data_IF_191004930623
#
_entry.id   IF_191004930623
#
_cell.length_a   1.000
_cell.length_b   1.000
_cell.length_c   1.000
_cell.angle_alpha   90.00
_cell.angle_beta   90.00
_cell.angle_gamma   90.00
#
_symmetry.space_group_name_H-M   'P 1'
#
loop_
_entity.id
_entity.type
_entity.pdbx_description
1 polymer ?
#
# COMPACT_ATOMS: atom_id res chain seq x y z
N UNK A 1 -6.36 23.56 39.34
CA UNK A 1 -5.50 22.75 39.42
C UNK A 1 -5.31 21.55 38.98
N UNK A 2 -5.42 20.80 37.64
CA UNK A 2 -5.41 19.87 37.28
C UNK A 2 -4.68 18.32 38.35
N UNK A 3 -5.12 17.36 38.78
CA UNK A 3 -3.93 16.74 39.23
C UNK A 3 -3.60 15.74 38.41
N UNK A 4 -2.28 16.21 38.13
CA UNK A 4 -1.15 14.91 37.87
C UNK A 4 -1.60 13.59 37.99
N UNK A 5 -2.46 12.92 37.31
CA UNK A 5 -2.20 11.32 38.07
C UNK A 5 -1.20 10.81 37.48
N UNK A 6 -0.10 10.46 38.33
CA UNK A 6 1.08 9.86 37.73
C UNK A 6 0.86 8.10 37.36
N UNK A 7 0.86 8.36 35.71
CA UNK A 7 0.66 6.84 35.19
C UNK A 7 1.15 6.02 35.75
N UNK A 8 0.53 5.01 35.93
CA UNK A 8 0.94 3.58 36.42
C UNK A 8 2.22 3.16 34.85
N UNK A 9 3.53 2.69 36.10
CA UNK A 9 4.49 1.87 35.18
C UNK A 9 3.96 1.07 33.80
N UNK A 10 4.12 1.19 32.66
CA UNK A 10 3.73 -0.06 32.11
C UNK A 10 3.96 -1.75 32.25
N UNK A 11 3.53 -2.31 31.84
CA UNK A 11 3.46 -3.80 32.06
C UNK A 11 4.88 -4.45 32.01
N UNK A 12 5.72 -5.33 32.75
CA UNK A 12 6.85 -5.64 32.68
C UNK A 12 6.91 -6.45 31.60
N UNK A 13 5.74 -7.35 31.35
CA UNK A 13 5.89 -8.63 30.35
C UNK A 13 5.98 -7.52 29.26
N UNK A 14 5.63 -6.45 28.49
CA UNK A 14 5.89 -5.47 27.73
C UNK A 14 7.26 -5.26 26.97
N UNK A 15 8.21 -5.54 28.67
CA UNK A 15 9.52 -5.20 27.87
C UNK A 15 10.56 -6.64 28.16
N UNK A 16 9.80 -8.08 28.03
CA UNK A 16 10.53 -9.26 28.19
C UNK A 16 10.57 -9.19 26.41
N UNK A 17 11.98 -9.52 26.15
CA UNK A 17 12.67 -9.96 24.75
C UNK A 17 13.00 -11.37 24.96
N UNK A 18 12.73 -11.96 25.71
CA UNK A 18 13.15 -13.72 25.31
C UNK A 18 11.98 -14.31 24.56
N UNK A 19 12.97 -14.54 23.63
CA UNK A 19 12.04 -15.81 22.28
C UNK A 19 12.57 -16.96 22.57
N UNK A 20 11.17 -17.45 22.89
CA UNK A 20 11.18 -19.44 22.69
C UNK A 20 10.34 -19.92 22.08
N UNK A 21 10.51 -21.24 21.38
CA UNK A 21 10.32 -21.94 20.72
C UNK A 21 9.31 -22.83 21.36
N UNK A 22 9.05 -22.76 22.81
CA UNK A 22 7.63 -23.20 23.20
C UNK A 22 6.75 -22.41 23.63
N UNK A 23 5.68 -22.28 23.88
CA UNK A 23 4.82 -22.02 24.33
C UNK A 23 5.11 -21.40 26.00
N UNK A 24 5.09 -20.20 26.46
CA UNK A 24 5.51 -19.66 27.37
C UNK A 24 4.27 -19.20 28.83
N UNK A 25 3.21 -18.92 27.82
CA UNK A 25 1.63 -18.75 28.74
C UNK A 25 1.68 -17.46 29.30
N UNK A 26 2.60 -16.77 28.39
CA UNK A 26 2.78 -15.24 29.14
C UNK A 26 1.53 -14.52 29.14
N UNK A 27 0.32 -14.57 28.77
CA UNK A 27 -0.77 -13.93 28.64
C UNK A 27 -1.70 -15.29 29.10
N UNK A 28 -2.71 -14.87 29.98
CA UNK A 28 -3.67 -15.80 30.62
C UNK A 28 -4.73 -16.40 29.81
N UNK A 29 -5.34 -15.04 29.18
CA UNK A 29 -6.46 -15.13 28.52
C UNK A 29 -6.81 -14.07 27.86
N UNK A 30 -8.16 -13.94 27.07
CA UNK A 30 -8.29 -13.11 26.01
C UNK A 30 -8.84 -11.69 27.06
N UNK A 31 -8.64 -11.37 28.00
CA UNK A 31 -9.01 -9.89 28.90
C UNK A 31 -7.77 -9.57 29.02
N UNK A 32 -6.73 -10.18 29.42
CA UNK A 32 -5.35 -10.17 29.85
C UNK A 32 -4.37 -9.61 28.33
N UNK A 33 -5.00 -10.41 27.12
CA UNK A 33 -4.54 -9.99 26.07
C UNK A 33 -4.70 -8.70 25.93
N UNK A 34 -6.09 -8.00 25.79
CA UNK A 34 -6.72 -6.81 25.11
C UNK A 34 -5.82 -5.79 26.15
N UNK A 35 -6.17 -5.88 27.98
CA UNK A 35 -5.15 -5.25 28.64
C UNK A 35 -3.88 -5.15 28.12
N UNK A 36 -2.76 -5.88 28.06
CA UNK A 36 -2.16 -5.86 27.36
C UNK A 36 -1.54 -4.91 25.98
N UNK A 37 -2.49 -5.49 25.03
CA UNK A 37 -2.46 -5.02 24.24
C UNK A 37 -2.85 -3.21 24.16
N UNK A 38 -3.87 -2.90 24.92
CA UNK A 38 -3.83 -1.24 25.66
C UNK A 38 -3.46 -1.01 26.04
N UNK A 39 -2.29 -1.27 26.53
CA UNK A 39 -0.76 -0.91 27.98
C UNK A 39 0.03 -0.26 26.44
N UNK A 40 0.35 -1.32 25.49
CA UNK A 40 1.48 -1.55 24.64
C UNK A 40 1.24 -0.17 23.36
N UNK A 41 -0.56 -0.14 23.12
CA UNK A 41 -0.73 0.91 22.25
C UNK A 41 -0.58 2.26 22.88
N UNK A 42 -0.78 2.76 23.97
CA UNK A 42 -0.55 3.79 25.10
C UNK A 42 1.35 4.03 25.42
N UNK A 43 1.83 3.24 25.12
CA UNK A 43 3.42 2.98 25.74
C UNK A 43 3.92 3.23 24.20
N UNK A 44 3.88 2.98 22.92
CA UNK A 44 3.84 3.15 21.77
C UNK A 44 3.78 4.82 20.87
N UNK A 45 2.41 4.92 21.30
CA UNK A 45 2.06 6.40 20.94
C UNK A 45 2.49 7.57 21.76
N UNK A 46 3.51 7.00 22.94
CA UNK A 46 4.11 7.97 23.67
C UNK A 46 5.89 7.87 22.91
N UNK A 47 6.16 6.51 22.55
CA UNK A 47 7.96 6.14 22.34
C UNK A 47 7.82 6.64 20.61
N UNK A 48 6.92 6.73 19.63
CA UNK A 48 6.38 7.25 18.78
C UNK A 48 6.76 8.76 19.08
N UNK A 49 7.22 9.64 19.42
CA UNK A 49 7.46 11.30 18.97
C UNK A 49 7.64 11.21 17.59
N UNK A 50 6.27 11.38 16.78
CA UNK A 50 6.51 11.58 15.35
C UNK A 50 6.77 12.40 15.37
N UNK A 51 8.11 13.18 14.38
CA UNK A 51 8.41 14.48 14.26
C UNK A 51 7.52 15.66 14.13
N UNK A 52 7.69 16.10 15.26
CA UNK A 52 6.34 17.14 15.78
C UNK A 52 4.99 17.52 14.71
N UNK A 53 3.88 16.68 14.84
CA UNK A 53 3.13 17.01 13.65
C UNK A 53 3.03 18.54 13.25
N UNK A 54 3.06 19.05 12.20
CA UNK A 54 2.43 20.43 11.72
C UNK A 54 1.86 21.05 12.65
N UNK A 55 2.24 22.00 13.45
CA UNK A 55 1.02 22.96 14.67
C UNK A 55 -0.18 23.38 14.32
N UNK A 56 -0.99 23.02 13.49
CA UNK A 56 -1.51 22.57 13.27
C UNK A 56 -2.57 21.72 13.51
N UNK A 57 -4.18 22.45 14.19
CA UNK A 57 -4.74 21.84 14.90
C UNK A 57 -5.64 20.21 14.13
N UNK A 58 -5.59 19.23 13.94
CA UNK A 58 -6.70 18.38 13.02
C UNK A 58 -7.84 18.86 13.23
N UNK A 59 -8.63 19.18 14.59
CA UNK A 59 -9.73 19.47 14.26
C UNK A 59 -9.80 20.75 13.90
N UNK A 60 -9.40 21.49 13.04
CA UNK A 60 -9.60 22.79 12.47
C UNK A 60 -10.07 22.50 11.02
N UNK A 61 -9.34 21.19 10.33
CA UNK A 61 -9.86 21.21 8.68
C UNK A 61 -10.50 20.08 8.47
N UNK A 62 -10.67 18.86 9.88
CA UNK A 62 -12.23 17.77 9.88
C UNK A 62 -13.18 18.25 10.54
N UNK A 63 -14.24 18.25 10.00
CA UNK A 63 -15.54 18.46 10.23
C UNK A 63 -15.78 17.94 11.47
N UNK A 64 -16.03 18.32 12.55
CA UNK A 64 -16.57 17.90 14.13
C UNK A 64 -18.08 17.86 14.36
N UNK A 65 -18.73 17.16 14.45
CA UNK A 65 -20.01 16.28 14.01
C UNK A 65 -20.49 16.28 12.68
N UNK A 66 -21.89 15.10 12.32
CA UNK A 66 -21.90 14.88 11.31
C UNK A 66 -22.79 16.05 10.37
N UNK A 67 -21.34 16.73 9.43
CA UNK A 67 -22.10 18.21 9.20
C UNK A 67 -21.93 17.57 7.28
N UNK A 68 -22.75 18.77 6.86
CA UNK A 68 -22.70 18.41 5.49
C UNK A 68 -21.31 18.73 5.09
N UNK A 69 -20.48 18.80 5.38
CA UNK A 69 -18.95 18.71 4.67
C UNK A 69 -18.57 17.62 5.69
N UNK A 70 -18.87 16.68 6.14
CA UNK A 70 -18.39 15.21 5.77
C UNK A 70 -18.84 14.75 4.82
N UNK A 71 -20.08 14.97 4.37
CA UNK A 71 -21.07 14.28 3.43
C UNK A 71 -20.23 14.65 1.64
N UNK A 72 -19.57 15.66 1.76
CA UNK A 72 -19.07 16.52 0.73
C UNK A 72 -17.64 15.67 0.60
N UNK A 73 -17.08 15.27 1.52
CA UNK A 73 -15.87 14.75 1.67
C UNK A 73 -16.26 12.70 1.17
N UNK A 74 -17.03 12.59 1.35
CA UNK A 74 -17.69 10.73 1.26
C UNK A 74 -18.16 10.70 -0.30
N UNK A 75 -18.60 11.40 -0.48
CA UNK A 75 -18.87 12.48 -2.06
C UNK A 75 -18.04 12.36 -2.88
N UNK A 76 -16.60 12.65 -2.60
CA UNK A 76 -14.97 13.40 -3.11
C UNK A 76 -14.50 11.63 -2.89
N UNK A 77 -14.60 10.64 -2.29
CA UNK A 77 -14.20 9.41 -1.93
C UNK A 77 -15.05 8.60 -3.02
N UNK A 78 -16.10 8.59 -2.91
CA UNK A 78 -17.08 7.77 -3.31
C UNK A 78 -16.68 7.78 -5.12
N UNK A 79 -16.58 9.42 -5.19
CA UNK A 79 -16.51 9.92 -6.98
C UNK A 79 -15.58 9.34 -7.47
N UNK A 80 -14.10 9.14 -6.15
CA UNK A 80 -12.61 8.53 -6.79
C UNK A 80 -12.65 7.18 -7.10
N UNK A 81 -13.55 6.30 -6.03
CA UNK A 81 -13.71 4.81 -6.08
C UNK A 81 -14.43 4.38 -7.41
N UNK A 82 -15.79 5.15 -7.66
CA UNK A 82 -16.51 4.92 -9.29
C UNK A 82 -15.79 5.40 -10.57
N UNK A 83 -13.86 6.32 -9.92
CA UNK A 83 -13.54 6.93 -11.51
C UNK A 83 -13.00 5.88 -12.37
N UNK A 84 -13.11 6.28 -13.71
CA UNK A 84 -12.78 5.13 -15.05
C UNK A 84 -11.61 5.84 -15.73
N UNK A 85 -11.59 7.40 -15.06
CA UNK A 85 -10.42 7.72 -16.27
C UNK A 85 -9.32 7.52 -15.45
N UNK A 86 -7.82 7.76 -16.93
CA UNK A 86 -6.20 7.52 -15.49
C UNK A 86 -6.08 6.13 -14.89
N UNK A 87 -6.72 5.51 -15.45
CA UNK A 87 -6.57 4.14 -14.84
C UNK A 87 -5.11 3.47 -14.55
N UNK A 88 -4.37 3.23 -13.43
CA UNK A 88 -2.77 2.33 -13.87
C UNK A 88 -2.83 1.34 -13.88
N UNK A 89 -4.01 0.20 -13.92
CA UNK A 89 -4.16 -0.76 -14.23
C UNK A 89 -4.64 -1.12 -15.57
N UNK A 90 -4.68 -2.56 -15.95
CA UNK A 90 -5.36 -3.30 -17.04
C UNK A 90 -4.68 -2.92 -18.70
N UNK A 91 -5.43 -3.05 -19.66
CA UNK A 91 -4.62 -3.28 -20.80
C UNK A 91 -4.69 -2.11 -21.44
N UNK A 92 -3.77 -1.51 -21.97
CA UNK A 92 -3.65 -0.13 -22.53
C UNK A 92 -4.76 -0.38 -24.34
N UNK A 93 -5.44 0.67 -24.04
CA UNK A 93 -6.62 0.81 -25.67
C UNK A 93 -5.39 1.28 -26.87
N UNK A 94 -5.55 0.78 -28.00
CA UNK A 94 -4.89 1.05 -29.24
C UNK A 94 -5.94 1.80 -30.26
N UNK A 95 -5.95 2.55 -30.97
CA UNK A 95 -6.55 3.04 -31.81
C UNK A 95 -6.77 2.14 -33.65
N UNK A 96 -7.21 2.45 -34.40
CA UNK A 96 -7.00 1.86 -35.81
C UNK A 96 -5.83 2.18 -36.20
N UNK A 97 -5.33 2.51 -35.88
CA UNK A 97 -3.79 2.88 -36.42
C UNK A 97 -2.94 2.38 -35.67
N UNK A 98 -2.91 1.72 -34.08
CA UNK A 98 -2.47 1.43 -33.52
C UNK A 98 -1.36 2.39 -32.48
N UNK A 99 -1.85 3.24 -32.53
CA UNK A 99 -1.42 3.95 -31.61
C UNK A 99 -1.87 3.96 -30.29
N UNK A 100 -1.65 4.94 -29.14
CA UNK A 100 -2.06 4.81 -27.75
C UNK A 100 -3.35 5.72 -27.44
N UNK A 101 -4.47 4.94 -27.06
CA UNK A 101 -5.70 5.64 -27.27
C UNK A 101 -5.50 6.55 -26.36
N UNK A 102 -5.98 8.17 -26.11
CA UNK A 102 -5.86 8.40 -24.90
C UNK A 102 -7.47 8.99 -24.55
N UNK A 103 -7.26 9.58 -23.28
CA UNK A 103 -8.94 10.30 -22.54
C UNK A 103 -8.27 12.06 -22.94
N UNK A 104 -9.76 12.64 -22.47
CA UNK A 104 -9.48 13.82 -22.62
C UNK A 104 -8.86 14.93 -22.23
N UNK A 105 -7.86 14.41 -20.77
CA UNK A 105 -6.81 14.69 -19.97
C UNK A 105 -5.07 14.59 -20.96
N UNK A 106 -5.49 13.87 -21.79
CA UNK A 106 -4.24 12.85 -22.67
C UNK A 106 -3.52 12.14 -21.47
N UNK A 107 -4.14 11.55 -20.55
CA UNK A 107 -3.82 9.51 -20.10
C UNK A 107 -3.92 8.74 -20.79
N UNK A 108 -3.12 7.73 -21.01
CA UNK A 108 -3.95 6.54 -21.83
C UNK A 108 -5.11 5.96 -21.39
N UNK A 109 -5.99 5.62 -22.67
CA UNK A 109 -7.35 4.51 -21.83
C UNK A 109 -6.40 3.38 -21.61
N UNK A 110 -7.19 2.72 -20.99
CA UNK A 110 -7.46 1.38 -20.29
C UNK A 110 -8.78 0.32 -20.44
N UNK A 111 -8.31 -0.83 -20.73
CA UNK A 111 -9.42 -1.40 -20.87
C UNK A 111 -9.94 -1.97 -19.21
N UNK A 112 -11.36 -2.22 -18.50
CA UNK A 112 -11.47 -2.10 -17.30
C UNK A 112 -11.07 -3.67 -17.12
N UNK A 113 -10.32 -4.19 -15.81
CA UNK A 113 -9.84 -5.29 -15.69
C UNK A 113 -10.38 -6.01 -14.74
N UNK A 114 -10.57 -7.17 -14.25
CA UNK A 114 -10.99 -7.87 -12.75
C UNK A 114 -11.35 -6.95 -11.73
N UNK A 115 -10.35 -5.89 -10.95
CA UNK A 115 -10.57 -4.90 -9.82
C UNK A 115 -11.44 -3.77 -10.48
N UNK A 116 -11.55 -3.46 -11.47
CA UNK A 116 -12.51 -2.41 -12.03
C UNK A 116 -13.82 -3.09 -11.99
N UNK A 117 -14.06 -4.24 -12.85
CA UNK A 117 -15.33 -5.00 -12.87
C UNK A 117 -15.95 -4.72 -11.48
N UNK A 118 -15.02 -5.61 -10.62
CA UNK A 118 -15.97 -5.60 -9.40
C UNK A 118 -15.94 -4.69 -8.32
N UNK A 119 -15.20 -3.59 -8.19
CA UNK A 119 -15.42 -2.17 -7.72
C UNK A 119 -16.72 -1.72 -8.28
N UNK A 120 -17.09 -1.97 -10.28
CA UNK A 120 -18.27 -1.53 -10.94
C UNK A 120 -19.45 -2.35 -10.29
N UNK A 121 -19.81 -3.53 -10.07
CA UNK A 121 -20.67 -4.30 -9.22
C UNK A 121 -21.23 -4.16 -8.40
N UNK A 122 -19.94 -3.38 -7.47
CA UNK A 122 -20.94 -2.78 -5.75
C UNK A 122 -21.60 -1.80 -6.02
N UNK A 123 -22.62 -2.11 -4.98
CA UNK A 123 -23.83 -1.48 -4.78
C UNK A 123 -23.94 -0.10 -3.97
N UNK A 124 -24.00 0.80 -4.45
CA UNK A 124 -23.50 2.11 -4.37
C UNK A 124 -23.68 2.19 -2.58
N UNK A 125 -24.77 1.97 -1.95
CA UNK A 125 -24.77 1.84 -0.28
C UNK A 125 -23.47 1.47 0.19
N UNK A 126 -22.88 0.11 -0.51
CA UNK A 126 -21.90 -0.34 0.38
C UNK A 126 -20.62 0.46 -0.21
N UNK A 127 -20.37 1.02 -1.53
CA UNK A 127 -19.43 1.83 -1.43
C UNK A 127 -19.27 3.00 -0.59
N UNK A 128 -20.57 3.58 -0.45
CA UNK A 128 -20.76 4.92 1.28
C UNK A 128 -20.25 4.10 2.07
N UNK A 129 -20.64 3.24 2.32
CA UNK A 129 -20.45 2.63 4.06
C UNK A 129 -18.38 2.85 3.77
N UNK A 130 -18.45 2.03 2.84
CA UNK A 130 -16.70 1.91 3.44
C UNK A 130 -15.78 3.51 2.92
N UNK A 131 -16.60 4.47 2.17
CA UNK A 131 -16.45 5.55 2.09
C UNK A 131 -15.92 6.69 3.36
N UNK A 132 -17.47 6.28 3.91
CA UNK A 132 -17.37 6.61 6.06
C UNK A 132 -16.30 6.08 6.68
N UNK A 133 -15.47 4.96 6.23
CA UNK A 133 -14.84 4.07 6.89
C UNK A 133 -13.16 4.77 6.87
N UNK A 134 -12.96 4.85 4.79
CA UNK A 134 -12.09 5.27 4.38
C UNK A 134 -12.16 6.78 5.10
N UNK A 135 -13.11 7.69 5.28
CA UNK A 135 -13.04 9.29 5.54
C UNK A 135 -12.42 8.92 7.18
N UNK A 136 -12.81 8.05 8.26
CA UNK A 136 -12.69 8.09 9.61
C UNK A 136 -11.09 7.67 9.71
N UNK A 137 -10.46 6.32 9.27
CA UNK A 137 -9.24 6.13 8.74
C UNK A 137 -8.46 6.81 8.55
N UNK A 138 -8.69 7.94 7.59
CA UNK A 138 -7.83 9.52 6.97
C UNK A 138 -7.86 9.96 8.40
N UNK A 139 -8.81 10.55 9.41
CA UNK A 139 -8.64 11.19 10.28
C UNK A 139 -7.77 10.26 11.31
N UNK A 140 -8.03 9.09 11.67
CA UNK A 140 -7.39 8.48 12.92
C UNK A 140 -5.87 8.18 12.34
N UNK A 141 -5.46 8.81 10.83
CA UNK A 141 -4.08 8.47 10.62
C UNK A 141 -3.52 9.53 10.62
N UNK A 142 -4.20 10.90 10.41
CA UNK A 142 -3.59 12.19 10.71
C UNK A 142 -3.35 12.78 12.24
N UNK A 143 -4.19 11.85 13.21
CA UNK A 143 -4.21 12.75 14.65
C UNK A 143 -2.95 11.13 15.08
N UNK A 144 -2.41 10.45 14.12
CA UNK A 144 -1.33 9.74 14.92
C UNK A 144 -2.15 8.39 15.40
N UNK A 145 -3.44 7.80 15.27
CA UNK A 145 -4.17 7.05 16.23
C UNK A 145 -3.71 5.43 15.04
N UNK A 146 -3.63 5.62 14.31
CA UNK A 146 -2.99 4.08 13.65
C UNK A 146 -2.01 3.54 13.96
N UNK A 147 -2.58 3.09 14.94
CA UNK A 147 -1.44 2.15 15.95
C UNK A 147 -1.91 0.87 15.73
N UNK A 148 -1.16 0.09 14.42
CA UNK A 148 -0.66 -1.10 13.80
C UNK A 148 -0.19 -1.79 15.74
N UNK A 149 -0.09 -3.29 15.99
CA UNK A 149 0.92 -3.69 16.80
C UNK A 149 2.16 -4.30 16.07
N UNK A 150 3.35 -3.76 17.01
CA UNK A 150 4.58 -4.22 16.50
C UNK A 150 5.37 -5.01 15.35
N UNK A 151 4.82 -6.17 15.37
CA UNK A 151 4.70 -7.11 14.27
C UNK A 151 3.78 -7.22 12.63
N UNK A 152 3.03 -5.78 13.17
CA UNK A 152 2.73 -5.53 11.55
C UNK A 152 3.68 -3.93 11.27
N UNK A 153 4.32 -3.46 12.11
CA UNK A 153 4.79 -2.29 11.41
C UNK A 153 6.23 -2.13 10.58
N UNK A 154 7.07 -3.61 11.71
CA UNK A 154 8.43 -4.15 11.60
C UNK A 154 8.88 -4.12 10.30
N UNK A 155 7.92 -4.67 9.24
CA UNK A 155 8.42 -5.36 7.99
C UNK A 155 6.78 -4.67 6.54
N UNK A 156 6.35 -3.95 7.07
CA UNK A 156 5.35 -3.49 5.89
C UNK A 156 4.45 -2.18 6.49
N UNK A 157 4.80 -1.14 7.36
CA UNK A 157 4.24 -0.13 7.43
C UNK A 157 5.00 1.00 7.16
N UNK A 158 4.69 2.09 6.32
CA UNK A 158 5.20 3.55 5.45
C UNK A 158 4.65 5.05 6.34
N UNK A 159 4.80 5.49 7.40
CA UNK A 159 4.07 6.76 7.52
C UNK A 159 4.36 7.54 6.95
N UNK A 160 4.09 8.25 5.86
CA UNK A 160 3.75 9.52 5.49
C UNK A 160 3.50 10.77 6.27
N UNK A 161 4.22 11.63 6.91
CA UNK A 161 3.32 13.06 7.28
C UNK A 161 2.89 13.72 6.40
N UNK A 162 1.73 14.41 6.62
CA UNK A 162 1.03 15.66 6.12
C UNK A 162 1.23 16.51 7.09
N UNK A 163 0.73 18.09 6.48
CA UNK A 163 0.70 18.85 6.66
C UNK A 163 -0.92 19.48 7.55
N UNK A 164 -1.40 18.81 6.71
CA UNK A 164 -2.75 19.57 6.85
C UNK A 164 -4.04 18.09 6.76
N UNK A 165 -4.85 17.79 7.07
CA UNK A 165 -5.95 16.51 6.96
C UNK A 165 -6.58 16.77 5.57
N UNK A 166 -6.80 17.87 5.27
CA UNK A 166 -6.80 17.74 3.26
C UNK A 166 -6.04 17.52 2.63
N UNK A 167 -4.43 17.41 3.13
CA UNK A 167 -3.55 17.02 1.93
C UNK A 167 -3.35 15.77 2.54
N UNK A 168 -3.54 15.03 3.31
CA UNK A 168 -3.94 13.58 3.36
C UNK A 168 -4.61 12.98 2.83
N UNK A 169 -5.57 13.69 2.79
CA UNK A 169 -7.73 13.07 2.65
C UNK A 169 -7.20 12.79 0.59
N UNK A 170 -6.47 14.27 -0.10
CA UNK A 170 -6.23 14.66 -1.57
C UNK A 170 -5.43 13.44 -1.93
N UNK A 171 -4.68 13.03 -1.02
CA UNK A 171 -3.75 11.73 -1.33
C UNK A 171 -4.17 10.40 -1.38
N UNK A 172 -5.03 10.55 -0.45
CA UNK A 172 -6.04 8.83 -0.17
C UNK A 172 -6.65 9.14 -1.67
N UNK A 173 -8.05 10.03 -1.56
CA UNK A 173 -8.50 10.24 -3.02
C UNK A 173 -7.69 10.23 -4.39
N UNK A 174 -6.49 10.84 -4.71
CA UNK A 174 -5.74 10.18 -6.05
C UNK A 174 -5.50 9.11 -5.63
N UNK A 175 -4.86 8.28 -4.81
CA UNK A 175 -4.67 6.54 -5.05
C UNK A 175 -5.88 5.76 -5.32
N UNK A 176 -7.50 6.18 -4.85
CA UNK A 176 -8.55 5.35 -5.02
C UNK A 176 -8.81 5.62 -6.53
N UNK A 177 -8.67 7.02 -7.01
CA UNK A 177 -9.04 7.01 -8.29
C UNK A 177 -8.14 6.82 -9.31
N UNK A 178 -7.13 6.22 -9.28
CA UNK A 178 -6.54 5.52 -9.96
C UNK A 178 -6.30 3.94 -9.84
N UNK A 179 -6.09 3.42 -8.65
CA UNK A 179 -5.67 1.77 -8.19
C UNK A 179 -7.52 1.49 -7.75
N UNK A 180 -8.12 0.92 -8.63
CA UNK A 180 -8.84 -0.31 -8.39
C UNK A 180 -8.53 -1.30 -7.49
N UNK A 181 -7.21 -1.50 -7.82
CA UNK A 181 -6.57 -2.91 -6.89
C UNK A 181 -6.65 -2.08 -5.18
N UNK A 182 -6.02 -1.10 -5.33
CA UNK A 182 -6.52 -0.46 -3.53
C UNK A 182 -7.53 -0.68 -3.47
N UNK A 183 -8.53 0.00 -4.05
CA UNK A 183 -9.87 -0.34 -3.55
C UNK A 183 -10.06 -1.80 -3.20
N UNK A 184 -9.93 -2.66 -4.02
CA UNK A 184 -10.46 -4.05 -3.44
C UNK A 184 -9.70 -3.81 -2.70
N UNK A 185 -8.21 -4.43 -2.13
CA UNK A 185 -7.87 -4.67 -0.88
C UNK A 185 -8.58 -3.86 0.11
N UNK A 186 -8.89 -2.49 0.07
CA UNK A 186 -10.13 -2.50 1.23
C UNK A 186 -11.00 -3.95 1.62
N UNK A 187 -11.08 -4.27 0.36
CA UNK A 187 -13.06 -5.18 -0.20
C UNK A 187 -12.55 -6.62 0.55
N UNK A 188 -11.17 -6.82 0.64
CA UNK A 188 -10.65 -8.19 1.19
C UNK A 188 -11.28 -8.47 2.75
N UNK A 189 -11.75 -9.53 3.22
CA UNK A 189 -12.00 -9.98 4.49
C UNK A 189 -10.92 -9.77 4.91
N UNK A 190 -10.04 -9.42 6.17
CA UNK A 190 -9.61 -9.29 7.36
C UNK A 190 -8.68 -10.86 7.10
N UNK A 191 -7.54 -10.60 7.41
CA UNK A 191 -6.70 -11.70 6.90
C UNK A 191 -6.96 -12.82 8.30
N UNK A 192 -7.38 -12.51 9.58
CA UNK A 192 -7.35 -13.80 10.26
C UNK A 192 -9.01 -14.44 10.60
N UNK A 193 -9.53 -13.51 9.34
CA UNK A 193 -11.06 -13.79 9.16
C UNK A 193 -10.75 -15.21 8.10
N UNK A 194 -9.70 -14.98 7.06
CA UNK A 194 -10.18 -15.88 5.71
C UNK A 194 -8.99 -16.95 6.61
N UNK A 195 -8.07 -16.65 7.34
CA UNK A 195 -7.54 -18.16 8.10
C UNK A 195 -8.79 -19.24 8.79
N UNK A 196 -9.55 -18.29 10.00
CA UNK A 196 -10.22 -19.15 10.54
C UNK A 196 -11.34 -19.81 9.69
N UNK A 197 -11.96 -18.87 8.74
CA UNK A 197 -13.27 -19.49 7.79
C UNK A 197 -12.69 -20.47 6.49
N UNK A 198 -11.01 -20.47 6.43
CA UNK A 198 -11.34 -21.26 5.11
C UNK A 198 -9.77 -21.96 5.30
N UNK A 199 -9.15 -22.18 6.20
CA UNK A 199 -7.83 -22.71 6.79
C UNK A 199 -6.58 -23.75 5.33
N UNK A 200 -7.82 -24.46 4.90
CA UNK A 200 -6.83 -25.78 3.81
C UNK A 200 -7.02 -24.84 2.86
N UNK A 201 -7.86 -23.67 2.24
CA UNK A 201 -7.74 -23.09 1.15
C UNK A 201 -6.71 -21.98 1.25
N UNK A 202 -6.36 -21.02 2.31
CA UNK A 202 -5.60 -20.18 2.82
C UNK A 202 -4.45 -20.97 2.72
N UNK A 203 -3.45 -22.07 2.87
CA UNK A 203 -2.75 -23.01 3.26
C UNK A 203 -2.08 -23.76 1.68
N UNK A 204 -3.43 -24.05 0.59
CA UNK A 204 -3.14 -23.79 -0.67
C UNK A 204 -2.62 -22.85 -1.84
N UNK A 205 -3.48 -21.61 -0.80
CA UNK A 205 -3.11 -20.37 -1.67
C UNK A 205 -2.09 -20.23 -1.40
N UNK A 206 -0.86 -20.00 -0.62
CA UNK A 206 0.15 -19.65 0.11
C UNK A 206 1.30 -20.13 -0.98
N UNK A 207 0.72 -21.87 -1.12
CA UNK A 207 1.82 -22.78 -1.51
C UNK A 207 1.42 -22.79 -3.36
N UNK A 208 0.52 -22.36 -3.57
CA UNK A 208 0.62 -21.59 -5.41
C UNK A 208 1.03 -20.35 -5.65
N UNK A 209 1.18 -19.16 -4.40
CA UNK A 209 2.49 -17.69 -4.62
C UNK A 209 3.16 -18.77 -4.41
N UNK A 210 3.98 -19.36 -3.37
CA UNK A 210 5.26 -19.52 -3.72
C UNK A 210 5.97 -20.45 -4.22
N UNK A 211 4.82 -21.22 -5.22
CA UNK A 211 5.83 -21.79 -6.54
C UNK A 211 5.38 -20.99 -7.69
N UNK A 212 4.53 -19.63 -7.70
CA UNK A 212 4.64 -19.27 -8.73
C UNK A 212 5.79 -17.96 -8.82
N UNK A 213 6.30 -17.61 -7.88
CA UNK A 213 7.27 -16.95 -7.26
C UNK A 213 8.29 -17.44 -7.41
N UNK A 214 8.60 -18.49 -7.15
CA UNK A 214 9.88 -19.41 -7.37
C UNK A 214 10.11 -19.80 -9.09
N UNK A 215 9.34 -19.89 -9.74
CA UNK A 215 8.88 -20.15 -11.54
C UNK A 215 9.22 -18.91 -11.75
N UNK A 216 8.74 -17.75 -11.30
CA UNK A 216 8.47 -16.72 -12.14
C UNK A 216 10.60 -16.14 -11.83
N UNK A 217 11.39 -15.98 -10.69
CA UNK A 217 12.46 -16.10 -10.28
C UNK A 217 13.61 -16.51 -11.59
N UNK A 218 13.00 -17.81 -11.53
CA UNK A 218 13.75 -18.76 -12.30
C UNK A 218 14.02 -18.62 -14.25
N UNK A 219 12.47 -18.16 -14.76
CA UNK A 219 12.79 -17.26 -15.63
C UNK A 219 12.98 -16.19 -15.56
N UNK A 220 13.41 -15.21 -14.79
CA UNK A 220 13.92 -14.10 -15.27
C UNK A 220 15.52 -14.47 -14.70
N UNK A 221 16.08 -15.01 -13.84
CA UNK A 221 17.47 -15.62 -13.75
C UNK A 221 17.82 -15.97 -15.15
N UNK A 222 16.86 -16.88 -16.12
CA UNK A 222 17.13 -17.48 -17.21
C UNK A 222 17.34 -16.09 -17.89
N UNK A 223 16.65 -15.25 -18.18
CA UNK A 223 16.45 -14.27 -19.15
C UNK A 223 17.32 -13.28 -19.38
N UNK A 224 18.05 -13.08 -17.74
CA UNK A 224 19.02 -12.54 -17.35
C UNK A 224 20.88 -12.99 -18.25
N UNK A 225 20.80 -14.40 -17.47
CA UNK A 225 21.77 -14.89 -18.43
C UNK A 225 21.96 -15.43 -19.51
N UNK A 226 20.48 -15.05 -20.87
CA UNK A 226 20.34 -15.14 -22.28
C UNK A 226 20.65 -13.63 -22.34
N UNK A 227 20.44 -12.69 -21.92
CA UNK A 227 21.00 -11.41 -22.60
C UNK A 227 22.23 -11.00 -21.92
N UNK A 228 22.96 -11.50 -20.74
CA UNK A 228 24.40 -11.49 -20.64
C UNK A 228 24.97 -12.52 -21.63
N UNK A 229 24.68 -13.11 -21.65
CA UNK A 229 25.57 -14.21 -23.25
C UNK A 229 25.70 -13.29 -24.46
N UNK A 230 24.45 -12.74 -24.78
CA UNK A 230 24.11 -12.26 -25.77
C UNK A 230 25.01 -11.34 -25.95
N UNK A 231 25.26 -10.47 -24.82
CA UNK A 231 25.94 -9.11 -24.51
C UNK A 231 27.82 -9.64 -25.17
N UNK A 232 28.00 -10.75 -24.36
CA UNK A 232 29.58 -11.63 -24.56
C UNK A 232 29.92 -11.48 -25.84
N UNK A 233 28.84 -12.30 -26.71
CA UNK A 233 28.81 -13.08 -27.82
C UNK A 233 29.36 -11.25 -28.79
N UNK A 234 28.44 -11.16 -28.63
CA UNK A 234 29.14 -9.70 -29.46
C UNK A 234 29.61 -8.53 -29.15
N UNK A 235 30.76 -9.14 -28.77
CA UNK A 235 32.05 -8.71 -28.01
C UNK A 235 33.40 -9.37 -28.48
N UNK A 236 32.93 -10.30 -29.08
CA UNK A 236 34.10 -11.36 -29.95
C UNK A 236 34.00 -11.11 -31.10
N UNK A 237 33.17 -10.87 -32.20
CA UNK A 237 33.08 -10.46 -33.20
C UNK A 237 33.30 -9.45 -33.81
N UNK A 238 34.21 -8.41 -32.79
CA UNK A 238 34.87 -7.25 -33.10
C UNK A 238 36.62 -7.05 -32.73
N UNK A 239 36.92 -8.39 -32.30
CA UNK A 239 38.34 -8.93 -32.17
C UNK A 239 39.09 -9.57 -33.58
N UNK A 240 38.53 -9.54 -34.73
CA UNK A 240 39.24 -9.80 -35.79
C UNK A 240 39.12 -8.92 -37.24
N UNK A 241 39.67 -8.05 -36.91
CA UNK A 241 39.65 -7.38 -38.31
C UNK A 241 40.95 -5.95 -37.89
N UNK A 242 41.52 -5.94 -38.29
CA UNK A 242 42.73 -5.30 -38.10
C UNK A 242 42.60 -3.63 -38.28
N UNK A 243 43.56 -3.26 -36.96
CA UNK A 243 44.23 -1.85 -36.47
C UNK A 243 43.60 -0.56 -37.13
N UNK A 244 42.64 -0.50 -37.78
CA UNK A 244 42.17 1.35 -37.68
C UNK A 244 41.10 1.10 -37.66
N UNK A 245 40.71 1.96 -36.06
CA UNK A 245 39.38 2.16 -35.77
C UNK A 245 38.88 2.64 -34.22
N UNK A 246 39.71 3.26 -33.72
CA UNK A 246 39.66 3.79 -32.49
C UNK A 246 39.06 5.48 -32.51
N UNK A 247 37.24 5.18 -32.94
CA UNK A 247 36.72 6.59 -32.77
C UNK A 247 35.29 6.53 -32.46
N UNK A 248 34.40 5.26 -33.33
CA UNK A 248 32.47 5.50 -33.38
C UNK A 248 31.80 5.02 -32.43
N UNK A 249 32.40 4.54 -31.70
CA UNK A 249 31.80 3.67 -30.48
C UNK A 249 31.30 4.19 -29.80
N UNK A 250 31.19 5.50 -29.13
CA UNK A 250 30.95 6.46 -27.84
C UNK A 250 29.70 7.19 -28.09
N UNK A 251 29.04 7.42 -29.73
CA UNK A 251 28.03 8.04 -29.88
C UNK A 251 26.41 7.08 -29.42
N UNK A 252 26.66 6.16 -29.73
CA UNK A 252 25.03 5.14 -29.65
C UNK A 252 23.91 5.75 -28.42
N UNK A 253 25.11 5.44 -26.89
CA UNK A 253 24.66 5.41 -25.71
C UNK A 253 23.68 6.40 -25.01
N UNK A 254 23.79 7.36 -25.96
CA UNK A 254 22.95 8.83 -25.28
C UNK A 254 21.70 8.96 -25.93
N UNK A 255 21.32 8.45 -26.72
CA UNK A 255 19.59 8.48 -27.64
C UNK A 255 18.79 7.73 -26.94
N UNK A 256 19.26 6.99 -26.22
CA UNK A 256 17.73 6.09 -25.35
C UNK A 256 17.71 6.86 -24.13
N UNK A 257 17.88 7.57 -23.52
CA UNK A 257 17.53 8.62 -22.44
C UNK A 257 17.20 10.08 -22.29
N UNK A 258 16.49 10.35 -23.39
CA UNK A 258 15.74 11.65 -23.29
C UNK A 258 14.46 11.31 -23.52
#
# INVERSE_FOLDING_TARGET
MPQHIAQAPPDPRLLDETKSNIFRGIISDRGDSVALQSQYFTQRRKNHELPQGPAHDPNEDFPTNVSPRQKVLVGQIFDAIRNKTGLLNGRPVRDDQGQLALDGSGNVLRKPDANTKRVDELADVKVEMLCWDILYGIKDAHEGSLYGTEWTWAHSFNYEPHETFMQRFEKVVDLLSVSKRAVCDLLEASWLCRIANAPSWELSRKRRNKDGNERKSDVYKEGKRRIQSQASIGLDDYAEEGDHGIAVATRALASVIS
#
